data_IF_432018025918
#
_entry.id   IF_432018025918
#
_cell.length_a   1.000
_cell.length_b   1.000
_cell.length_c   1.000
_cell.angle_alpha   90.00
_cell.angle_beta   90.00
_cell.angle_gamma   90.00
#
_symmetry.space_group_name_H-M   'P 1'
#
loop_
_entity.id
_entity.type
_entity.pdbx_description
1 polymer ?
#
# COMPACT_ATOMS: atom_id res chain seq x y z
N UNK A 1 -13.19 -14.52 5.72
CA UNK A 1 -13.17 -13.83 4.15
C UNK A 1 -12.15 -12.70 5.14
N UNK A 2 -10.91 -12.72 4.12
CA UNK A 2 -10.07 -11.76 4.42
C UNK A 2 -10.15 -10.47 4.11
N UNK A 3 -10.98 -9.66 4.36
CA UNK A 3 -11.02 -8.15 4.51
C UNK A 3 -9.42 -7.63 4.12
N UNK A 4 -8.61 -7.77 2.75
CA UNK A 4 -7.70 -6.90 2.73
C UNK A 4 -8.30 -5.51 2.52
N UNK A 5 -6.67 -4.95 3.58
CA UNK A 5 -6.89 -3.43 3.41
C UNK A 5 -6.26 -2.57 2.97
N UNK A 6 -7.12 -2.35 1.80
CA UNK A 6 -6.17 -1.68 0.25
C UNK A 6 -5.44 -0.34 0.41
N UNK A 7 -5.88 0.60 1.77
CA UNK A 7 -5.68 1.52 1.87
C UNK A 7 -5.07 1.81 3.08
N UNK A 8 -3.97 2.43 3.76
CA UNK A 8 -3.31 2.50 5.08
C UNK A 8 -2.32 4.02 4.46
N UNK A 9 -2.73 5.13 5.48
CA UNK A 9 -2.18 6.36 6.05
C UNK A 9 -0.82 5.95 7.19
N UNK A 10 0.31 6.22 6.80
CA UNK A 10 0.85 6.59 7.87
C UNK A 10 1.62 8.05 7.93
N UNK A 11 2.07 8.18 9.34
CA UNK A 11 2.65 9.60 9.70
C UNK A 11 3.74 9.81 10.79
N UNK A 12 4.33 10.17 10.50
CA UNK A 12 5.71 11.33 11.34
C UNK A 12 5.56 12.71 11.52
N UNK A 13 6.00 12.90 12.51
CA UNK A 13 6.48 14.56 12.41
C UNK A 13 7.42 14.62 12.41
N UNK A 14 8.30 16.00 11.82
CA UNK A 14 9.79 16.20 11.44
C UNK A 14 10.24 16.04 12.92
N UNK A 15 11.49 15.94 12.93
CA UNK A 15 12.18 14.95 11.48
C UNK A 15 11.79 13.51 10.83
N UNK A 16 12.22 13.19 10.23
CA UNK A 16 11.94 12.23 9.28
C UNK A 16 12.61 10.92 9.78
N UNK A 17 14.33 11.56 9.96
CA UNK A 17 15.02 10.59 10.10
C UNK A 17 14.94 9.95 11.76
N UNK A 18 14.43 10.39 12.51
CA UNK A 18 14.39 9.19 13.79
C UNK A 18 12.72 8.39 14.15
N UNK A 19 12.01 7.86 14.35
CA UNK A 19 10.82 7.39 14.60
C UNK A 19 10.27 8.61 16.00
N UNK A 20 9.19 8.65 16.41
CA UNK A 20 8.22 7.21 16.01
C UNK A 20 7.33 7.20 14.46
N UNK A 21 7.27 6.58 13.98
CA UNK A 21 5.66 6.40 12.99
C UNK A 21 4.55 5.69 13.39
N UNK A 22 3.57 6.74 13.32
CA UNK A 22 1.98 6.13 13.35
C UNK A 22 1.88 5.36 12.41
N UNK A 23 1.65 4.18 12.13
CA UNK A 23 1.07 3.24 11.14
C UNK A 23 0.05 2.60 10.82
N UNK A 24 -1.13 3.42 11.81
CA UNK A 24 -2.58 2.86 11.85
C UNK A 24 -3.04 3.79 13.17
N UNK A 25 -4.49 3.10 12.71
CA UNK A 25 -5.68 3.49 14.10
C UNK A 25 -6.16 1.82 14.47
N UNK A 26 -6.51 1.63 15.77
CA UNK A 26 -7.73 0.89 16.52
C UNK A 26 -8.48 -0.21 15.39
N UNK A 27 -9.01 -0.20 14.12
CA UNK A 27 -9.24 -0.97 13.00
C UNK A 27 -8.13 -1.48 12.19
N UNK A 28 -7.10 -1.06 12.30
CA UNK A 28 -5.85 -1.33 11.15
C UNK A 28 -5.82 -3.05 11.63
N UNK A 29 -5.67 -3.82 10.35
CA UNK A 29 -4.99 -4.86 10.86
C UNK A 29 -4.17 -5.67 11.40
N UNK A 30 -4.75 -6.33 12.59
CA UNK A 30 -3.37 -6.64 13.82
C UNK A 30 -2.19 -7.29 13.12
N UNK A 31 -2.46 -8.11 11.92
CA UNK A 31 -1.33 -8.89 11.70
C UNK A 31 -0.49 -7.60 10.97
N UNK A 32 -0.96 -6.92 10.46
CA UNK A 32 -0.13 -6.04 9.86
C UNK A 32 0.64 -4.67 11.05
N UNK A 33 0.13 -5.03 12.05
CA UNK A 33 0.34 -4.16 13.34
C UNK A 33 1.77 -4.67 13.87
N UNK A 34 1.26 -6.18 14.14
CA UNK A 34 2.42 -6.73 14.25
C UNK A 34 3.76 -7.20 13.19
N UNK A 35 3.39 -7.02 12.00
CA UNK A 35 4.99 -7.50 11.49
C UNK A 35 5.38 -5.90 11.33
N UNK A 36 4.76 -5.09 11.54
CA UNK A 36 5.66 -3.58 11.89
C UNK A 36 6.17 -3.44 13.20
N UNK A 37 5.78 -4.39 13.98
CA UNK A 37 6.74 -3.89 15.44
C UNK A 37 6.09 -2.85 15.94
N UNK A 38 4.21 -2.66 15.84
CA UNK A 38 3.64 -1.86 16.14
C UNK A 38 2.82 -2.09 17.33
N UNK A 39 2.70 -0.63 18.60
CA UNK A 39 2.49 -0.87 20.01
C UNK A 39 0.60 0.16 19.85
N UNK A 40 -0.06 -0.46 20.55
CA UNK A 40 -1.82 0.29 19.91
C UNK A 40 -1.29 1.27 21.34
N UNK A 41 -1.31 2.77 21.06
CA UNK A 41 -1.10 3.86 22.17
C UNK A 41 -2.37 4.44 22.15
N UNK A 42 -3.48 4.55 23.18
CA UNK A 42 -4.20 5.56 24.03
C UNK A 42 -3.46 6.52 24.12
N UNK A 43 -3.42 8.22 23.78
CA UNK A 43 -3.40 9.12 24.49
C UNK A 43 -4.44 10.08 25.69
N UNK A 44 -4.38 10.08 26.64
CA UNK A 44 -5.40 10.49 27.73
C UNK A 44 -5.92 11.86 27.13
N UNK A 45 -7.13 11.97 26.97
CA UNK A 45 -8.11 12.75 26.29
C UNK A 45 -8.68 12.81 24.77
N UNK A 46 -7.58 11.40 24.34
CA UNK A 46 -8.31 11.15 22.46
C UNK A 46 -9.68 10.13 22.63
N UNK A 47 -10.64 10.18 21.61
CA UNK A 47 -11.61 9.26 21.33
C UNK A 47 -11.10 7.95 20.40
N UNK A 48 -9.83 7.86 20.37
CA UNK A 48 -8.96 7.35 19.62
C UNK A 48 -7.68 6.58 19.90
N UNK A 49 -7.18 5.49 19.42
CA UNK A 49 -6.19 5.01 19.50
C UNK A 49 -5.19 4.72 18.31
N UNK A 50 -3.72 4.60 18.41
CA UNK A 50 -3.68 4.97 17.09
C UNK A 50 -2.19 3.38 17.31
N UNK A 51 -1.63 2.85 16.22
CA UNK A 51 -0.50 2.21 16.16
C UNK A 51 0.93 2.99 16.18
N UNK A 52 1.49 3.17 16.93
CA UNK A 52 2.85 3.35 16.78
C UNK A 52 4.37 2.48 16.96
N UNK A 53 5.22 2.58 15.74
CA UNK A 53 6.50 2.13 15.95
C UNK A 53 7.63 2.75 15.92
N UNK A 54 8.80 2.24 16.70
CA UNK A 54 10.00 3.14 16.97
C UNK A 54 10.31 3.66 15.78
N UNK A 55 10.51 2.43 14.80
CA UNK A 55 11.00 2.88 13.18
C UNK A 55 11.03 4.32 12.48
N UNK A 56 11.62 4.69 11.71
CA UNK A 56 11.87 5.72 11.32
C UNK A 56 10.65 5.39 10.17
N UNK A 57 9.81 6.59 9.38
CA UNK A 57 9.55 6.61 7.85
C UNK A 57 10.22 5.83 6.83
N UNK A 58 11.19 5.65 6.54
CA UNK A 58 11.39 5.17 5.16
C UNK A 58 11.47 3.57 5.65
N UNK A 59 12.05 2.92 7.15
CA UNK A 59 11.88 1.63 7.11
C UNK A 59 10.78 1.04 7.28
N UNK A 60 9.58 2.00 7.52
CA UNK A 60 8.04 1.54 7.67
C UNK A 60 7.79 1.47 5.99
N UNK A 61 8.08 2.20 4.77
CA UNK A 61 7.68 2.50 4.14
C UNK A 61 8.70 1.10 3.24
N UNK A 62 9.83 0.36 3.56
CA UNK A 62 10.42 -0.84 3.16
C UNK A 62 9.45 -1.96 3.85
N UNK A 63 8.90 -1.72 4.76
CA UNK A 63 8.57 -3.37 5.26
C UNK A 63 7.17 -3.27 4.81
N UNK A 64 6.29 -1.73 4.37
CA UNK A 64 5.05 -2.17 3.68
C UNK A 64 5.15 -2.29 2.29
N UNK A 65 6.08 -2.14 2.25
CA UNK A 65 6.44 -2.02 0.65
C UNK A 65 6.42 -4.34 0.07
N UNK A 66 7.21 -4.45 1.11
CA UNK A 66 7.49 -5.93 1.30
C UNK A 66 6.45 -6.87 0.77
N UNK A 67 5.16 -6.03 1.71
CA UNK A 67 3.73 -7.17 1.52
C UNK A 67 3.15 -6.68 0.96
N UNK A 68 2.97 -5.61 -0.32
CA UNK A 68 2.45 -5.15 -1.56
C UNK A 68 2.35 -4.06 -1.38
N UNK A 69 1.73 -2.76 -0.02
CA UNK A 69 1.54 -1.61 -0.48
C UNK A 69 2.75 -0.82 -1.23
N UNK A 70 2.07 0.04 -1.80
CA UNK A 70 3.42 1.21 -2.62
C UNK A 70 2.45 2.52 -1.85
N UNK A 71 3.61 3.46 -1.91
CA UNK A 71 3.41 4.67 -1.74
C UNK A 71 2.78 5.57 -2.99
N UNK A 72 1.39 6.22 -2.93
CA UNK A 72 0.66 6.65 -3.92
C UNK A 72 0.54 8.32 -3.93
N UNK A 73 0.43 8.43 -2.59
CA UNK A 73 0.63 10.30 -2.26
C UNK A 73 1.41 10.39 -0.99
N UNK A 74 1.75 11.50 -0.96
CA UNK A 74 2.57 11.84 0.05
C UNK A 74 2.44 13.57 0.52
N UNK A 75 1.84 13.87 1.50
CA UNK A 75 1.56 15.70 2.04
C UNK A 75 1.97 15.85 2.92
N UNK A 76 2.08 17.12 3.40
CA UNK A 76 3.29 17.78 4.64
C UNK A 76 1.82 18.78 5.25
N UNK A 77 1.58 18.43 6.57
CA UNK A 77 0.34 19.60 7.29
C UNK A 77 0.99 19.50 8.45
N UNK A 78 1.60 21.12 8.85
CA UNK A 78 2.18 21.34 9.91
C UNK A 78 3.34 20.87 10.10
N UNK A 79 3.69 20.12 11.16
CA UNK A 79 5.14 19.20 11.32
C UNK A 79 4.72 18.21 11.50
N UNK A 80 3.71 17.27 10.45
CA UNK A 80 3.70 16.24 10.02
C UNK A 80 3.98 15.58 8.35
N UNK A 81 4.31 14.81 7.91
CA UNK A 81 4.23 14.04 7.38
C UNK A 81 3.54 12.80 7.08
N UNK A 82 2.69 12.92 6.33
CA UNK A 82 1.67 11.23 5.99
C UNK A 82 2.08 11.22 4.73
N UNK A 83 1.78 9.53 4.33
CA UNK A 83 2.02 8.81 2.95
C UNK A 83 0.51 8.13 3.21
N UNK A 84 0.03 7.81 2.27
CA UNK A 84 -1.23 7.15 1.64
C UNK A 84 -0.59 5.83 0.75
N UNK A 85 -1.00 4.53 1.49
CA UNK A 85 -0.03 3.50 0.76
C UNK A 85 -1.70 2.84 -0.14
N UNK A 86 -1.35 2.32 -0.73
CA UNK A 86 -2.27 1.56 -1.67
C UNK A 86 -1.64 -0.04 -2.05
N UNK A 87 -2.62 -0.91 -1.88
CA UNK A 87 -1.86 -2.28 -1.92
C UNK A 87 -3.27 -3.18 -2.74
N UNK A 88 -2.63 -3.77 -4.30
CA UNK A 88 -3.91 -3.82 -5.48
C UNK A 88 -4.84 -5.29 -4.67
N UNK A 89 -5.82 -5.07 -4.78
CA UNK A 89 -6.64 -6.14 -4.39
C UNK A 89 -6.38 -7.07 -5.98
N UNK A 90 -6.08 -7.92 -5.69
CA UNK A 90 -5.91 -8.84 -6.95
C UNK A 90 -7.64 -8.75 -7.37
N UNK A 91 -8.17 -9.14 -8.21
CA UNK A 91 -9.52 -9.84 -8.96
C UNK A 91 -8.89 -10.84 -9.89
N UNK A 92 -8.75 -11.82 -8.26
CA UNK A 92 -8.46 -13.34 -8.41
C UNK A 92 -9.79 -14.50 -9.08
N UNK A 93 -10.14 -13.57 -9.74
CA UNK A 93 -11.17 -14.35 -10.19
C UNK A 93 -11.14 -14.48 -11.87
N UNK A 94 -10.32 -13.60 -12.53
CA UNK A 94 -10.64 -13.55 -14.18
C UNK A 94 -8.71 -13.92 -14.90
N UNK A 95 -8.15 -14.07 -14.01
CA UNK A 95 -6.71 -14.83 -14.60
C UNK A 95 -6.85 -16.60 -14.44
N UNK A 96 -7.19 -16.84 -14.25
CA UNK A 96 -7.37 -18.49 -14.29
C UNK A 96 -8.38 -19.37 -15.09
N UNK A 97 -8.35 -18.51 -16.27
CA UNK A 97 -8.49 -19.66 -17.44
C UNK A 97 -7.86 -18.91 -18.49
N UNK A 98 -6.61 -20.21 -19.28
CA UNK A 98 -5.64 -19.69 -20.48
C UNK A 98 -4.73 -21.01 -20.45
N UNK A 99 -5.05 -22.04 -20.02
CA UNK A 99 -4.36 -23.47 -20.36
C UNK A 99 -4.72 -24.01 -21.67
N UNK A 100 -4.14 -23.33 -22.46
CA UNK A 100 -3.94 -23.47 -23.93
C UNK A 100 -2.27 -22.99 -24.82
N UNK A 101 -1.40 -24.18 -24.72
CA UNK A 101 -0.56 -23.46 -25.41
C UNK A 101 -0.55 -22.77 -26.22
N UNK A 102 -0.63 -21.37 -26.71
CA UNK A 102 0.18 -20.86 -27.93
C UNK A 102 1.05 -19.29 -27.35
N UNK A 103 2.04 -19.87 -28.08
CA UNK A 103 2.76 -18.54 -27.86
C UNK A 103 2.27 -17.08 -28.71
N UNK A 104 1.90 -16.33 -27.99
CA UNK A 104 1.57 -15.20 -28.84
C UNK A 104 3.09 -14.35 -29.52
N UNK A 105 3.20 -14.63 -30.58
CA UNK A 105 4.51 -13.74 -31.48
C UNK A 105 3.58 -12.84 -32.19
N UNK A 106 4.32 -11.62 -31.57
CA UNK A 106 3.86 -10.00 -31.26
C UNK A 106 3.79 -9.72 -33.52
N UNK A 107 2.83 -9.64 -34.16
CA UNK A 107 2.45 -9.28 -35.57
C UNK A 107 2.02 -7.75 -35.06
N UNK A 108 3.00 -7.26 -35.25
CA UNK A 108 2.91 -5.84 -35.87
C UNK A 108 2.72 -5.61 -37.33
N UNK A 109 1.55 -5.35 -37.58
CA UNK A 109 0.24 -6.41 -38.92
C UNK A 109 -0.29 -4.96 -38.95
N UNK A 110 -0.36 -3.59 -38.95
CA UNK A 110 -1.16 -2.74 -39.86
C UNK A 110 -1.05 -2.79 -41.29
N UNK A 111 -2.11 -3.83 -41.91
CA UNK A 111 -2.53 -3.72 -43.64
C UNK A 111 -3.37 -3.19 -43.56
N UNK A 112 -3.37 -1.71 -44.30
CA UNK A 112 -4.30 -0.71 -44.23
C UNK A 112 -5.03 -1.30 -45.66
N UNK A 113 -6.40 -1.18 -45.21
CA UNK A 113 -7.66 -1.50 -46.47
C UNK A 113 -7.94 -1.48 -47.74
N UNK A 114 -7.69 -2.45 -48.31
CA UNK A 114 -8.07 -2.78 -49.97
C UNK A 114 -9.34 -1.84 -50.75
N UNK A 115 -8.98 -0.77 -51.42
CA UNK A 115 -9.94 -0.32 -52.47
C UNK A 115 -9.87 -1.03 -53.59
N UNK A 116 -10.92 -1.66 -54.02
CA UNK A 116 -11.32 -1.84 -55.56
C UNK A 116 -11.79 -0.50 -56.08
N UNK A 117 -11.45 -0.34 -57.54
CA UNK A 117 -11.71 -1.39 -59.03
C UNK A 117 -10.68 -1.05 -59.63
#
# INVERSE_FOLDING_TARGET
MLLIMPHLLISTKIRLEPGPTIVGDERTDPEIMDYLDATLFHEKGNNFSEYRTSDCARIVLDKLEKIGYRAVAMTGIGQTCIWLLHKEVGDNETRLVGDNGTRLVGDNGVEIENGKS
#
